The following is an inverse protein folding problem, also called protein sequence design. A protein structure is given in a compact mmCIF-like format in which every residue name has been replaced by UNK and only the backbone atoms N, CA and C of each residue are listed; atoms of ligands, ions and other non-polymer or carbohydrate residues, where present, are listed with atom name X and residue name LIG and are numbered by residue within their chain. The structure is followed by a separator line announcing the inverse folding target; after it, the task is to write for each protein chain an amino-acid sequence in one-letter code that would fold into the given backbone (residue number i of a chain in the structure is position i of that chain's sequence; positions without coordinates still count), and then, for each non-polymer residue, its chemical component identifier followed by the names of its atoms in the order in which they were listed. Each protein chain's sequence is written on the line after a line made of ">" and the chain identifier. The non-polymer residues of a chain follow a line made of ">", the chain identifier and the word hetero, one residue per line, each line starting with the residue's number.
data_IF_242681700348
#
_entry.id   IF_242681700348
#
_cell.length_a   1.000
_cell.length_b   1.000
_cell.length_c   1.000
_cell.angle_alpha   90.00
_cell.angle_beta   90.00
_cell.angle_gamma   90.00
#
_symmetry.space_group_name_H-M   'P 1'
#
loop_
_entity.id
_entity.type
_entity.pdbx_description
1 polymer ?
#
# COMPACT_ATOMS: atom_id res chain seq x y z
N UNK A 1 -11.65 0.21 3.24
CA UNK A 1 -10.97 1.87 3.41
C UNK A 1 -9.80 1.60 2.44
N UNK A 2 -9.86 3.06 2.50
CA UNK A 2 -8.36 3.60 1.43
C UNK A 2 -7.46 3.35 3.05
N UNK A 3 -6.10 2.95 1.58
CA UNK A 3 -4.90 2.75 2.78
C UNK A 3 -3.50 3.64 1.82
N UNK A 4 -3.30 4.34 2.96
CA UNK A 4 -2.16 4.86 2.63
C UNK A 4 -0.53 4.60 3.99
N UNK A 5 0.49 4.44 2.91
CA UNK A 5 1.90 4.05 2.91
C UNK A 5 2.10 5.68 3.55
N UNK A 6 2.86 5.67 4.83
CA UNK A 6 3.85 6.71 4.78
C UNK A 6 5.16 7.23 4.78
N UNK A 7 5.84 7.87 4.48
CA UNK A 7 7.25 8.04 4.35
C UNK A 7 8.16 7.59 5.63
N UNK A 8 7.83 7.39 6.71
CA UNK A 8 8.19 6.59 7.94
C UNK A 8 8.19 5.25 7.74
N UNK A 9 7.35 4.21 7.00
CA UNK A 9 7.32 2.82 7.40
C UNK A 9 5.73 2.82 8.02
N UNK A 10 5.01 3.08 8.56
CA UNK A 10 3.56 3.04 8.44
C UNK A 10 2.94 3.26 7.91
N UNK A 11 1.34 2.76 8.19
CA UNK A 11 0.28 2.77 6.85
C UNK A 11 -0.99 3.00 7.86
N UNK A 12 -1.40 4.37 6.62
CA UNK A 12 -2.59 4.93 7.46
C UNK A 12 -3.92 3.93 7.16
N UNK A 13 -4.92 3.60 7.63
CA UNK A 13 -6.20 2.96 7.02
C UNK A 13 -7.17 3.71 7.81
N UNK A 14 -8.16 4.56 6.11
CA UNK A 14 -9.15 5.10 6.97
C UNK A 14 -10.72 4.62 6.10
N UNK A 15 -11.40 4.75 6.59
CA UNK A 15 -12.98 4.45 6.21
C UNK A 15 -14.10 4.97 6.76
N UNK A 16 -15.19 4.11 6.50
CA UNK A 16 -16.20 4.75 7.69
C UNK A 16 -17.12 3.43 7.88
N UNK A 17 -17.64 3.84 9.21
CA UNK A 17 -18.35 2.60 9.81
C UNK A 17 -19.47 3.15 10.70
N UNK A 18 -20.59 2.61 11.19
CA UNK A 18 -21.02 3.17 12.33
C UNK A 18 -20.50 4.26 13.48
N UNK A 19 -21.26 5.40 13.76
CA UNK A 19 -20.58 6.48 14.47
C UNK A 19 -20.85 5.62 15.96
N UNK A 20 -19.26 5.54 16.37
CA UNK A 20 -19.38 5.29 18.08
C UNK A 20 -18.67 3.86 17.86
N UNK A 21 -18.82 2.80 16.66
CA UNK A 21 -18.41 1.94 16.73
C UNK A 21 -16.55 1.75 16.67
N UNK A 22 -16.48 0.90 17.28
CA UNK A 22 -15.27 0.35 17.66
C UNK A 22 -14.73 -0.70 15.98
N UNK A 23 -13.99 0.10 15.48
CA UNK A 23 -13.07 -0.79 14.14
C UNK A 23 -11.59 -1.38 14.42
N UNK A 24 -11.62 -2.84 14.21
CA UNK A 24 -10.78 -3.65 14.35
C UNK A 24 -9.98 -3.67 13.19
N UNK A 25 -8.01 -4.11 13.12
CA UNK A 25 -7.92 -4.58 11.55
C UNK A 25 -6.67 -5.46 12.52
N UNK A 26 -6.99 -6.58 11.72
CA UNK A 26 -6.15 -8.20 11.78
C UNK A 26 -5.18 -7.73 11.07
N UNK A 27 -3.88 -7.52 11.21
CA UNK A 27 -2.50 -8.25 9.99
C UNK A 27 -2.06 -9.20 9.53
N UNK A 28 -2.22 -9.81 11.29
CA UNK A 28 -1.59 -11.37 10.79
C UNK A 28 -2.48 -12.33 10.40
N UNK A 29 -4.14 -12.28 10.15
CA UNK A 29 -4.50 -13.32 10.05
C UNK A 29 -5.00 -14.31 10.78
N UNK A 30 -4.67 -13.73 12.16
CA UNK A 30 -5.20 -15.23 13.18
C UNK A 30 -6.37 -15.35 13.45
N UNK A 31 -7.06 -14.26 13.19
CA UNK A 31 -8.70 -13.66 13.28
C UNK A 31 -8.93 -12.69 14.77
N UNK A 32 -8.15 -12.00 15.26
CA UNK A 32 -7.53 -11.18 16.46
C UNK A 32 -7.42 -10.19 15.74
N UNK A 33 -8.04 -8.59 16.37
CA UNK A 33 -7.56 -7.34 15.68
C UNK A 33 -6.35 -7.35 16.41
N UNK A 34 -5.67 -6.72 15.92
CA UNK A 34 -3.68 -6.51 16.56
C UNK A 34 -4.20 -4.84 16.50
N UNK A 35 -5.28 -4.06 15.28
CA UNK A 35 -5.30 -2.19 15.56
C UNK A 35 -6.20 -2.53 15.81
N UNK A 36 -6.89 -1.16 17.07
CA UNK A 36 -8.66 -0.95 16.88
C UNK A 36 -8.73 1.27 17.17
N UNK A 37 -9.65 1.32 16.63
CA UNK A 37 -9.94 2.75 16.57
C UNK A 37 -11.69 2.86 16.36
N UNK A 38 -11.78 4.15 17.14
CA UNK A 38 -13.37 4.18 17.00
C UNK A 38 -13.58 5.17 15.95
N UNK A 39 -14.87 5.01 15.26
CA UNK A 39 -15.50 5.68 14.30
C UNK A 39 -16.28 7.26 14.73
N UNK A 40 -15.66 7.97 14.49
CA UNK A 40 -16.15 9.54 15.07
C UNK A 40 -17.60 9.36 14.52
N UNK A 41 -18.46 10.79 15.29
CA UNK A 41 -19.86 11.17 15.01
C UNK A 41 -20.14 11.38 13.61
N UNK A 42 -19.68 11.24 12.32
CA UNK A 42 -19.83 11.49 10.99
C UNK A 42 -19.41 9.66 10.31
N UNK A 43 -19.55 8.80 11.55
CA UNK A 43 -18.90 7.56 10.80
C UNK A 43 -17.64 7.31 10.54
N UNK A 44 -16.70 8.64 10.37
CA UNK A 44 -15.34 8.12 9.60
C UNK A 44 -14.21 7.98 10.55
N UNK A 45 -13.26 6.58 10.06
CA UNK A 45 -12.25 6.57 11.06
C UNK A 45 -11.09 6.26 10.50
N UNK A 46 -9.52 6.98 11.49
CA UNK A 46 -8.43 6.76 10.87
C UNK A 46 -7.78 6.10 11.96
N UNK A 47 -6.83 4.93 11.39
CA UNK A 47 -5.92 4.14 12.23
C UNK A 47 -4.50 4.18 11.44
N UNK A 48 -3.70 4.25 12.34
CA UNK A 48 -2.13 4.04 12.27
C UNK A 48 -1.57 3.26 12.63
N UNK A 49 -1.24 2.19 11.46
CA UNK A 49 -0.42 1.01 11.70
C UNK A 49 1.26 1.42 11.61
N UNK A 50 1.71 1.32 12.66
CA UNK A 50 3.40 1.70 13.01
C UNK A 50 3.83 0.71 12.19
N UNK A 51 3.56 -0.81 12.21
CA UNK A 51 4.64 -1.61 11.50
C UNK A 51 4.00 -1.65 10.02
N UNK A 52 5.07 -2.19 9.13
CA UNK A 52 5.01 -1.87 7.74
C UNK A 52 4.30 -3.40 7.57
N UNK A 53 3.43 -2.70 6.67
CA UNK A 53 2.08 -3.92 6.03
C UNK A 53 2.76 -4.16 4.61
N UNK A 54 2.99 -5.72 4.08
CA UNK A 54 2.97 -6.15 2.96
C UNK A 54 1.73 -5.98 2.50
N UNK A 55 2.20 -6.00 0.93
CA UNK A 55 1.05 -5.85 -0.47
C UNK A 55 0.36 -7.06 0.06
N UNK A 56 -1.21 -6.40 0.34
CA UNK A 56 -2.39 -7.76 0.64
C UNK A 56 -3.24 -7.12 1.14
N UNK A 57 -4.30 -7.61 1.24
CA UNK A 57 -5.50 -7.49 2.45
C UNK A 57 -5.70 -8.15 3.43
N UNK A 58 -6.10 -7.08 4.17
CA UNK A 58 -6.15 -7.20 5.84
C UNK A 58 -7.72 -7.34 6.28
N UNK A 59 -8.18 -8.07 6.77
CA UNK A 59 -9.08 -8.18 7.45
C UNK A 59 -9.47 -6.80 8.81
N UNK A 60 -10.59 -5.84 8.18
CA UNK A 60 -11.02 -5.42 9.01
C UNK A 60 -12.49 -5.31 9.30
N UNK A 61 -12.79 -5.38 10.83
CA UNK A 61 -14.06 -5.64 11.26
C UNK A 61 -14.94 -4.30 12.18
N UNK A 62 -15.98 -3.89 12.27
CA UNK A 62 -16.65 -2.89 13.06
C UNK A 62 -17.31 -3.73 13.83
N UNK A 63 -17.57 -3.09 14.98
CA UNK A 63 -18.47 -3.85 16.81
C UNK A 63 -19.38 -2.61 17.04
N UNK A 64 -20.21 -2.55 17.02
CA UNK A 64 -21.25 -1.78 17.56
C UNK A 64 -21.01 -1.40 19.06
N UNK A 65 -21.63 -0.39 19.87
CA UNK A 65 -21.34 0.26 20.72
C UNK A 65 -22.39 -1.03 21.95
N UNK A 66 -23.24 -1.58 20.86
CA UNK A 66 -24.25 -2.63 21.73
C UNK A 66 -23.20 -4.44 21.99
N UNK A 67 -22.11 -4.41 21.53
CA UNK A 67 -21.14 -5.58 21.15
C UNK A 67 -21.41 -6.36 19.67
N UNK A 68 -22.29 -5.69 18.71
CA UNK A 68 -22.31 -6.80 17.89
C UNK A 68 -21.61 -6.08 16.70
N UNK A 69 -20.98 -7.17 16.39
CA UNK A 69 -19.87 -7.30 15.47
C UNK A 69 -20.59 -7.25 13.93
N UNK A 70 -20.03 -6.35 13.02
CA UNK A 70 -20.52 -6.69 11.67
C UNK A 70 -20.00 -7.29 10.37
N UNK A 71 -20.24 -7.74 9.42
CA UNK A 71 -19.15 -8.46 8.26
C UNK A 71 -18.19 -7.92 8.17
N UNK A 72 -16.83 -8.61 8.18
CA UNK A 72 -15.49 -8.51 7.76
C UNK A 72 -15.42 -7.96 6.21
N UNK A 73 -14.71 -6.73 6.29
CA UNK A 73 -14.32 -6.08 5.50
C UNK A 73 -12.71 -6.30 5.01
N UNK A 74 -12.47 -5.39 3.94
CA UNK A 74 -10.90 -5.51 3.79
C UNK A 74 -10.24 -4.51 3.37
N UNK A 75 -8.83 -4.30 4.27
CA UNK A 75 -8.03 -2.90 3.32
C UNK A 75 -7.23 -4.26 2.34
N UNK A 76 -6.85 -3.09 1.63
CA UNK A 76 -5.98 -3.23 0.78
C UNK A 76 -4.72 -2.28 0.25
N UNK A 77 -3.37 -3.15 0.67
CA UNK A 77 -2.27 -2.24 0.94
C UNK A 77 -1.76 -2.81 -0.61
N UNK A 78 -1.17 -1.75 -1.54
CA UNK A 78 -0.88 -1.88 -2.84
C UNK A 78 0.58 -1.41 -2.82
N UNK A 79 1.57 -2.08 -3.68
CA UNK A 79 2.78 -1.02 -4.05
C UNK A 79 2.55 -0.06 -4.88
N UNK A 80 3.17 1.14 -4.11
CA UNK A 80 2.55 2.19 -4.78
C UNK A 80 4.73 2.53 -5.21
N UNK A 81 5.37 2.22 -4.63
CA UNK A 81 6.83 2.46 -5.22
C UNK A 81 7.09 2.37 -6.84
N UNK A 82 6.89 3.83 -7.52
CA UNK A 82 7.32 4.37 -8.75
C UNK A 82 8.53 3.25 -9.21
N UNK A 83 8.45 2.67 -10.45
CA UNK A 83 10.23 2.03 -10.65
C UNK A 83 10.59 3.36 -11.04
N UNK A 84 11.96 3.26 -10.78
CA UNK A 84 13.12 3.94 -11.39
C UNK A 84 13.14 4.50 -12.76
N UNK A 85 12.97 5.60 -12.77
CA UNK A 85 13.68 5.73 -14.36
C UNK A 85 15.08 5.25 -14.76
N UNK A 86 14.94 4.54 -16.10
CA UNK A 86 16.14 4.43 -16.91
C UNK A 86 16.97 5.57 -17.19
N UNK A 87 18.13 4.98 -16.66
CA UNK A 87 19.29 5.62 -17.23
C UNK A 87 20.30 5.69 -18.33
N UNK A 88 19.91 6.60 -19.49
CA UNK A 88 21.05 6.56 -20.46
C UNK A 88 22.56 6.85 -20.08
N UNK A 89 23.42 5.43 -20.20
CA UNK A 89 24.30 5.31 -19.60
C UNK A 89 25.69 5.81 -21.10
N UNK A 90 26.44 5.48 -20.94
CA UNK A 90 27.57 5.54 -22.38
C UNK A 90 27.06 5.27 -23.76
N UNK A 91 27.02 5.96 -24.40
CA UNK A 91 27.14 5.93 -25.57
C UNK A 91 28.51 5.72 -26.20
N UNK A 92 28.95 4.64 -26.72
CA UNK A 92 30.20 4.21 -27.63
C UNK A 92 30.06 4.35 -28.94
N UNK A 93 30.73 4.89 -30.07
CA UNK A 93 30.81 4.74 -31.46
C UNK A 93 31.92 3.66 -32.04
N UNK A 94 31.79 2.16 -31.96
CA UNK A 94 32.60 1.11 -31.95
C UNK A 94 33.48 1.42 -33.64
N UNK A 95 34.69 1.50 -33.62
CA UNK A 95 35.80 1.37 -34.82
C UNK A 95 34.97 0.47 -36.23
N UNK A 96 33.81 -0.14 -36.01
CA UNK A 96 33.30 -1.08 -37.42
C UNK A 96 32.16 0.22 -37.80
N UNK A 97 31.68 1.51 -37.22
CA UNK A 97 30.74 2.17 -37.20
C UNK A 97 29.56 1.97 -36.80
N UNK A 98 29.52 1.26 -35.48
CA UNK A 98 28.27 0.82 -34.53
C UNK A 98 28.18 1.44 -33.51
N UNK A 99 26.96 1.41 -33.15
CA UNK A 99 27.01 2.19 -31.29
C UNK A 99 26.42 1.75 -30.73
N UNK A 100 27.18 1.59 -29.51
CA UNK A 100 26.75 0.80 -28.43
C UNK A 100 26.25 2.00 -26.67
N UNK A 101 24.87 1.40 -26.31
CA UNK A 101 24.17 2.46 -25.71
C UNK A 101 24.50 1.81 -24.17
N UNK A 102 24.65 1.87 -23.52
CA UNK A 102 24.28 1.43 -22.28
C UNK A 102 23.42 2.17 -21.02
N UNK A 103 23.30 1.20 -20.37
CA UNK A 103 21.99 2.26 -19.25
C UNK A 103 21.45 1.07 -17.99
N UNK A 104 20.73 1.32 -17.15
CA UNK A 104 20.19 0.57 -16.35
C UNK A 104 18.73 0.96 -16.54
N UNK A 105 17.90 0.16 -15.91
CA UNK A 105 16.63 -0.13 -15.20
C UNK A 105 16.25 -1.33 -14.29
N UNK A 106 15.03 -0.69 -13.80
CA UNK A 106 14.49 -1.71 -12.42
C UNK A 106 13.74 -2.96 -13.44
N UNK A 107 14.20 -4.43 -12.89
CA UNK A 107 13.91 -5.64 -13.19
C UNK A 107 12.31 -5.30 -13.45
N UNK A 108 12.09 -5.52 -14.70
CA UNK A 108 10.64 -5.24 -15.17
C UNK A 108 10.04 -4.16 -16.04
N UNK A 109 10.79 -2.70 -16.32
CA UNK A 109 10.68 -1.88 -17.07
C UNK A 109 11.36 -2.16 -18.72
N UNK A 110 10.29 -1.92 -19.47
CA UNK A 110 10.73 -2.09 -20.41
C UNK A 110 11.09 -0.66 -21.36
N UNK A 111 12.19 -0.87 -21.09
CA UNK A 111 13.17 0.40 -22.24
C UNK A 111 12.63 0.69 -23.66
N UNK A 112 11.43 1.24 -24.02
CA UNK A 112 10.89 1.19 -25.10
C UNK A 112 12.07 2.22 -26.07
N UNK A 113 12.26 0.72 -27.25
CA UNK A 113 13.31 1.49 -28.49
C UNK A 113 12.76 2.49 -28.91
N UNK A 114 12.63 3.65 -29.33
CA UNK A 114 12.07 4.74 -29.86
C UNK A 114 13.00 4.77 -31.68
N UNK A 115 12.61 4.21 -32.56
CA UNK A 115 12.77 3.80 -33.69
C UNK A 115 12.59 5.00 -34.50
#
# INVERSE_FOLDING_TARGET
>A
GEVTENADGSTTITGTAEAGSTVGVDIDGDGVNDYTTTADENGAYSLEVTEPLANGEYPVTATDINGNTGPATNAAVADTTLPTAPTVGEVTENADGSTTITGTAEAGSTVGDVC
#
